data_IF_962256674733
#
_entry.id   IF_962256674733
#
_cell.length_a   1.000
_cell.length_b   1.000
_cell.length_c   1.000
_cell.angle_alpha   90.00
_cell.angle_beta   90.00
_cell.angle_gamma   90.00
#
_symmetry.space_group_name_H-M   'P 1'
#
loop_
_entity.id
_entity.type
_entity.pdbx_description
1 polymer ?
#
# COMPACT_ATOMS: atom_id res chain seq x y z
N UNK A 1 -1.21 -11.54 1.24
CA UNK A 1 -2.48 -10.46 0.75
C UNK A 1 -2.00 -9.30 0.71
N UNK A 2 -1.86 -8.43 1.92
CA UNK A 2 -0.97 -7.35 1.46
C UNK A 2 -0.33 -7.28 0.13
N UNK A 3 0.96 -8.19 0.36
CA UNK A 3 1.52 -8.34 -0.71
C UNK A 3 1.60 -8.55 -2.28
N UNK A 4 -0.14 -9.23 -2.42
CA UNK A 4 -0.45 -9.25 -3.60
C UNK A 4 -1.39 -8.58 -3.73
N UNK A 5 -1.91 -7.74 -3.04
CA UNK A 5 -2.70 -6.62 -3.49
C UNK A 5 -1.70 -5.47 -3.99
N UNK A 6 -0.81 -4.99 -3.35
CA UNK A 6 -0.42 -4.17 -3.65
C UNK A 6 0.63 -4.36 -5.34
N UNK A 7 1.02 -5.75 -5.21
CA UNK A 7 1.51 -6.02 -6.35
C UNK A 7 0.08 -5.63 -7.55
N UNK A 8 -0.84 -6.61 -7.69
CA UNK A 8 -1.75 -6.03 -8.43
C UNK A 8 -2.37 -4.85 -8.62
N UNK A 9 -2.44 -3.54 -7.89
CA UNK A 9 -2.48 -2.38 -7.82
C UNK A 9 -1.97 -1.88 -8.39
N UNK A 10 -0.43 -2.00 -7.54
CA UNK A 10 0.50 -0.64 -7.58
C UNK A 10 1.54 -1.19 -8.33
N UNK A 11 1.56 -2.93 -8.61
CA UNK A 11 3.02 -3.60 -8.86
C UNK A 11 4.04 -3.30 -7.77
N UNK A 12 4.08 -3.20 -6.80
CA UNK A 12 5.46 -3.21 -5.87
C UNK A 12 4.43 -4.14 -4.94
N UNK A 13 6.03 -4.48 -4.05
CA UNK A 13 5.70 -5.38 -2.92
C UNK A 13 5.18 -4.51 -1.84
N UNK A 14 4.79 -5.89 -0.55
CA UNK A 14 4.14 -5.37 0.21
C UNK A 14 4.70 -4.55 1.59
N UNK A 15 6.23 -5.62 0.88
CA UNK A 15 7.19 -4.55 2.03
C UNK A 15 7.91 -2.93 1.48
N UNK A 16 7.59 -3.11 0.02
CA UNK A 16 8.01 -1.85 -0.47
C UNK A 16 6.73 -1.03 -0.22
N UNK A 17 5.51 -0.92 -0.60
CA UNK A 17 4.43 -0.28 -0.02
C UNK A 17 4.35 0.27 0.86
N UNK A 18 4.58 -0.47 2.37
CA UNK A 18 4.82 -0.41 3.26
C UNK A 18 5.96 0.84 3.60
N UNK A 19 7.10 0.33 3.28
CA UNK A 19 8.12 1.35 3.72
C UNK A 19 7.98 3.04 2.85
N UNK A 20 7.41 3.06 2.15
CA UNK A 20 6.92 4.22 1.28
C UNK A 20 5.47 4.53 1.83
N UNK A 21 4.36 3.90 2.37
CA UNK A 21 3.72 4.30 3.56
C UNK A 21 4.14 4.77 4.75
N UNK A 22 5.36 4.61 5.31
CA UNK A 22 5.98 5.22 6.71
C UNK A 22 6.32 6.28 6.06
N UNK A 23 6.92 6.23 4.64
CA UNK A 23 7.90 7.53 4.14
C UNK A 23 7.09 8.65 4.39
N UNK A 24 5.44 8.39 4.33
CA UNK A 24 4.71 9.51 4.24
C UNK A 24 4.53 9.48 2.10
N UNK A 25 4.79 9.37 1.70
CA UNK A 25 5.23 9.43 0.19
C UNK A 25 3.21 9.55 -0.51
N UNK A 26 2.73 8.68 0.38
CA UNK A 26 1.23 8.44 0.09
C UNK A 26 0.54 9.66 0.59
N UNK A 27 1.13 10.21 1.04
CA UNK A 27 -0.12 11.26 2.39
C UNK A 27 -0.98 12.26 1.60
N UNK A 28 -0.04 12.60 0.31
CA UNK A 28 -1.07 13.75 -0.40
C UNK A 28 -1.75 13.06 -1.83
N UNK A 29 -1.57 11.85 -1.47
CA UNK A 29 -2.50 10.56 -2.65
C UNK A 29 -3.90 10.69 -2.63
N UNK A 30 -4.40 11.01 -3.13
CA UNK A 30 -6.12 10.45 -3.52
C UNK A 30 -6.65 9.49 -4.00
N UNK A 31 -5.26 8.64 -4.77
CA UNK A 31 -5.36 7.67 -5.96
C UNK A 31 -6.30 6.44 -4.96
N UNK A 32 -7.38 6.15 -5.30
CA UNK A 32 -8.35 5.05 -4.67
C UNK A 32 -7.61 4.02 -4.60
N UNK A 33 -7.15 3.36 -5.17
CA UNK A 33 -5.93 1.88 -5.61
C UNK A 33 -4.95 2.17 -4.29
N UNK A 34 -4.44 3.50 -3.92
CA UNK A 34 -3.85 3.09 -2.98
C UNK A 34 -4.70 3.38 -1.32
N UNK A 35 -5.41 3.55 -1.48
CA UNK A 35 -6.43 3.74 -0.13
C UNK A 35 -6.64 2.16 0.19
N UNK A 36 -7.29 1.57 -1.20
CA UNK A 36 -7.73 0.17 -1.33
C UNK A 36 -6.26 -0.56 -0.73
N UNK A 37 -5.38 -0.31 -1.09
CA UNK A 37 -4.24 -1.23 -0.28
C UNK A 37 -4.05 -1.15 0.88
N UNK A 38 -4.03 0.22 1.39
CA UNK A 38 -3.98 0.38 2.93
C UNK A 38 -5.02 0.08 3.50
N UNK A 39 -5.86 -0.30 3.19
CA UNK A 39 -7.04 -0.38 4.10
C UNK A 39 -6.75 -2.20 4.43
N UNK A 40 -5.98 -2.83 3.70
CA UNK A 40 -4.99 -4.14 4.40
C UNK A 40 -4.05 -3.83 5.22
N UNK A 41 -3.38 -2.70 5.58
CA UNK A 41 -2.30 -2.79 6.36
C UNK A 41 -2.50 -3.25 7.64
N UNK A 42 -3.71 -3.13 8.71
CA UNK A 42 -3.90 -3.77 9.73
C UNK A 42 -3.92 -5.13 9.96
N UNK A 43 -4.34 -5.76 8.70
CA UNK A 43 -4.72 -7.25 8.21
C UNK A 43 -2.60 -7.22 8.31
N UNK A 44 -2.13 -7.04 7.79
CA UNK A 44 -0.54 -7.44 7.48
C UNK A 44 0.55 -7.43 8.33
N UNK A 45 0.15 -6.34 9.57
CA UNK A 45 1.06 -5.55 10.67
C UNK A 45 0.05 -6.42 11.98
#
# INVERSE_FOLDING_TARGET
>A
MLDRAAREVLGVSGEEFLARWDAGEYEDSDDPAITRVAMLIPFAR
#
